data_IF_119064456748
#
_entry.id   IF_119064456748
#
_cell.length_a   1.000
_cell.length_b   1.000
_cell.length_c   1.000
_cell.angle_alpha   90.00
_cell.angle_beta   90.00
_cell.angle_gamma   90.00
#
_symmetry.space_group_name_H-M   'P 1'
#
loop_
_entity.id
_entity.type
_entity.pdbx_description
1 polymer ?
#
# COMPACT_ATOMS: atom_id res chain seq x y z
N UNK A 1 -18.26 -10.25 -15.24
CA UNK A 1 -17.02 -10.33 -15.16
C UNK A 1 -16.59 -10.60 -16.72
N UNK A 2 -15.23 -10.14 -16.89
CA UNK A 2 -14.73 -9.90 -18.57
C UNK A 2 -14.03 -11.26 -18.06
N UNK A 3 -14.10 -12.12 -19.71
CA UNK A 3 -12.95 -13.05 -19.53
C UNK A 3 -12.17 -12.79 -19.11
N UNK A 4 -11.27 -11.95 -19.95
CA UNK A 4 -10.36 -11.56 -20.25
C UNK A 4 -9.43 -11.21 -18.75
N UNK A 5 -10.45 -11.10 -17.80
CA UNK A 5 -9.92 -10.70 -16.11
C UNK A 5 -9.67 -12.01 -15.49
N UNK A 6 -10.71 -12.99 -15.38
CA UNK A 6 -10.41 -14.13 -15.10
C UNK A 6 -8.98 -14.62 -15.68
N UNK A 7 -8.70 -14.81 -16.87
CA UNK A 7 -7.69 -15.03 -17.29
C UNK A 7 -6.66 -14.86 -16.68
N UNK A 8 -6.09 -13.35 -16.24
CA UNK A 8 -5.08 -12.71 -15.94
C UNK A 8 -5.17 -13.21 -14.18
N UNK A 9 -6.30 -13.23 -13.70
CA UNK A 9 -6.34 -13.73 -12.52
C UNK A 9 -5.81 -15.76 -12.25
N UNK A 10 -6.00 -16.23 -13.28
CA UNK A 10 -5.94 -17.48 -13.27
C UNK A 10 -4.25 -18.00 -13.46
N UNK A 11 -3.52 -17.28 -13.71
CA UNK A 11 -2.20 -17.30 -14.20
C UNK A 11 -1.38 -16.63 -13.57
N UNK A 12 -2.44 -15.40 -12.37
CA UNK A 12 -1.26 -14.62 -11.29
C UNK A 12 -0.07 -15.88 -10.77
N UNK A 13 1.27 -14.89 -10.55
CA UNK A 13 1.85 -15.22 -9.73
C UNK A 13 2.04 -14.90 -8.78
N UNK A 14 2.78 -16.76 -7.94
CA UNK A 14 3.27 -16.65 -6.90
C UNK A 14 3.90 -15.36 -6.04
N UNK A 15 3.69 -14.84 -5.42
CA UNK A 15 4.64 -14.18 -4.67
C UNK A 15 6.11 -14.37 -4.41
N UNK A 16 6.34 -15.63 -4.03
CA UNK A 16 7.61 -16.63 -3.86
C UNK A 16 8.11 -16.79 -5.12
N UNK A 17 7.80 -17.07 -6.20
CA UNK A 17 8.60 -16.86 -7.52
C UNK A 17 8.93 -14.99 -8.03
N UNK A 18 8.88 -13.76 -6.94
CA UNK A 18 8.84 -12.86 -7.56
C UNK A 18 9.87 -12.14 -6.78
N UNK A 19 10.68 -13.14 -5.63
CA UNK A 19 11.50 -13.06 -4.78
C UNK A 19 12.75 -11.80 -4.98
N UNK A 20 13.48 -12.58 -6.17
CA UNK A 20 14.33 -11.99 -6.86
C UNK A 20 13.97 -11.42 -8.04
N UNK A 21 12.87 -11.23 -8.30
CA UNK A 21 12.76 -10.41 -9.68
C UNK A 21 12.74 -8.75 -8.99
N UNK A 22 13.59 -7.98 -9.81
CA UNK A 22 13.19 -6.33 -9.71
C UNK A 22 11.96 -5.29 -10.09
N UNK A 23 11.46 -4.69 -10.12
CA UNK A 23 10.18 -4.24 -10.47
C UNK A 23 10.63 -2.41 -10.49
N UNK A 24 10.30 -1.94 -11.38
CA UNK A 24 10.00 -0.37 -11.29
C UNK A 24 9.58 0.35 -10.07
N UNK A 25 7.84 -0.28 -10.06
CA UNK A 25 7.47 -0.35 -9.15
C UNK A 25 6.29 -1.79 -9.00
N UNK A 26 6.46 -1.31 -7.21
CA UNK A 26 5.74 -2.17 -6.71
C UNK A 26 3.83 -1.44 -6.06
N UNK A 27 2.87 -1.92 -6.29
CA UNK A 27 1.78 -1.54 -6.15
C UNK A 27 1.14 -2.73 -5.42
N UNK A 28 0.57 -2.15 -4.06
CA UNK A 28 -0.74 -2.68 -3.21
C UNK A 28 -2.14 -2.33 -3.49
N UNK A 29 -2.56 -3.30 -4.19
CA UNK A 29 -4.15 -2.91 -4.27
C UNK A 29 -4.89 -3.28 -3.60
N UNK A 30 -6.03 -2.04 -2.56
CA UNK A 30 -6.72 -2.49 -1.76
C UNK A 30 -8.25 -3.20 -1.47
N UNK A 31 -8.97 -3.28 -0.69
CA UNK A 31 -9.68 -3.85 -0.38
C UNK A 31 -9.51 -4.42 0.95
N UNK A 32 -10.61 -4.94 1.61
CA UNK A 32 -10.46 -5.67 3.04
C UNK A 32 -9.98 -6.73 3.39
N UNK A 33 -9.78 -7.86 2.07
CA UNK A 33 -9.00 -8.43 2.26
C UNK A 33 -7.55 -8.91 2.44
N UNK A 34 -7.29 -7.73 1.69
CA UNK A 34 -5.71 -6.92 2.04
C UNK A 34 -5.43 -7.00 3.58
N UNK A 35 -6.24 -6.72 4.62
CA UNK A 35 -6.08 -6.60 5.75
C UNK A 35 -5.73 -7.72 6.74
N UNK A 36 -6.49 -8.67 6.02
CA UNK A 36 -6.07 -10.39 6.42
C UNK A 36 -4.53 -10.68 5.64
N UNK A 37 -4.26 -10.75 4.58
CA UNK A 37 -3.41 -11.28 3.36
C UNK A 37 -2.51 -10.77 3.91
N UNK A 38 -2.07 -9.17 3.56
CA UNK A 38 -0.81 -8.43 3.64
C UNK A 38 0.07 -8.28 4.46
N UNK A 39 -0.54 -8.00 5.86
CA UNK A 39 0.45 -7.32 7.27
C UNK A 39 1.82 -9.03 7.13
N UNK A 40 1.28 -9.67 7.46
CA UNK A 40 2.24 -11.05 7.67
C UNK A 40 2.36 -12.06 6.53
N UNK A 41 3.19 -11.77 5.34
CA UNK A 41 2.99 -12.12 4.62
C UNK A 41 4.60 -12.02 4.41
N UNK A 42 5.15 -13.26 4.60
CA UNK A 42 7.06 -12.89 4.32
C UNK A 42 7.47 -12.51 3.09
N UNK A 43 7.23 -13.35 1.77
CA UNK A 43 7.00 -12.64 0.32
C UNK A 43 7.02 -11.28 0.24
N UNK A 44 5.69 -11.02 0.50
CA UNK A 44 5.37 -9.52 0.56
C UNK A 44 6.29 -8.53 1.36
N UNK A 45 6.49 -8.60 2.55
CA UNK A 45 7.78 -7.71 3.43
C UNK A 45 8.38 -8.01 2.27
N UNK A 46 9.07 -8.94 2.14
CA UNK A 46 10.67 -8.98 1.47
C UNK A 46 10.69 -8.10 -0.11
N UNK A 47 9.74 -8.53 -1.00
CA UNK A 47 9.66 -7.59 -1.74
C UNK A 47 9.48 -6.02 -1.85
N UNK A 48 8.68 -5.53 -0.39
CA UNK A 48 8.53 -4.24 -0.28
C UNK A 48 9.75 -3.59 0.46
N UNK A 49 10.31 -4.17 1.01
CA UNK A 49 11.76 -3.92 1.65
C UNK A 49 12.51 -3.58 0.53
N UNK A 50 13.00 -5.15 0.21
CA UNK A 50 14.02 -5.12 -1.29
C UNK A 50 13.54 -3.77 -2.53
N UNK A 51 12.51 -3.57 -2.34
CA UNK A 51 11.80 -2.19 -3.37
C UNK A 51 12.70 -0.86 -2.71
N UNK A 52 11.83 -0.78 -1.48
CA UNK A 52 12.15 -0.13 -0.86
C UNK A 52 13.64 0.83 -0.39
N UNK A 53 14.77 -0.25 -0.07
CA UNK A 53 16.21 -0.49 0.00
C UNK A 53 17.19 0.15 -1.48
N UNK A 54 16.38 -0.31 -2.58
CA UNK A 54 16.94 -0.05 -3.83
C UNK A 54 16.47 1.35 -4.54
N UNK A 55 15.70 2.24 -3.73
CA UNK A 55 15.16 3.59 -3.76
C UNK A 55 13.91 3.34 -5.16
N UNK A 56 13.30 2.01 -5.28
CA UNK A 56 12.29 1.69 -6.56
C UNK A 56 11.01 2.42 -5.74
N UNK A 57 10.08 2.51 -6.28
CA UNK A 57 8.48 3.19 -6.17
C UNK A 57 7.84 1.94 -5.57
N UNK A 58 7.70 1.87 -4.16
CA UNK A 58 6.66 1.57 -3.34
C UNK A 58 5.40 1.87 -3.58
N UNK A 59 4.53 1.99 -3.72
CA UNK A 59 3.14 2.59 -3.91
C UNK A 59 1.92 1.11 -3.33
N UNK A 60 0.97 1.82 -2.36
CA UNK A 60 -0.05 1.65 -1.75
C UNK A 60 -1.16 1.77 -1.70
N UNK A 61 -2.71 1.67 -2.04
CA UNK A 61 -3.68 2.32 -1.70
C UNK A 61 -4.55 1.74 -0.82
N UNK A 62 -5.44 2.72 0.11
CA UNK A 62 -6.67 1.79 0.69
C UNK A 62 -6.59 1.23 1.61
N UNK A 63 -6.92 -0.07 1.41
CA UNK A 63 -6.87 -1.27 2.86
C UNK A 63 -4.88 -1.98 2.54
N UNK A 64 -4.32 -2.09 1.04
CA UNK A 64 -3.63 -2.10 0.44
C UNK A 64 -2.11 -1.66 1.34
N UNK A 65 -2.50 -0.57 2.36
CA UNK A 65 -1.33 -0.25 3.27
C UNK A 65 -1.03 -0.98 3.83
N UNK A 66 -1.96 -1.76 4.30
CA UNK A 66 -1.21 -3.11 5.15
C UNK A 66 -0.34 -3.46 5.39
N UNK A 67 -0.28 -4.07 3.98
CA UNK A 67 0.92 -4.49 3.68
C UNK A 67 2.20 -3.76 3.68
N UNK A 68 2.68 -2.90 4.28
CA UNK A 68 3.66 -2.08 4.86
C UNK A 68 3.82 -1.56 6.34
N UNK A 69 2.66 -2.32 6.89
CA UNK A 69 2.42 -2.57 8.34
C UNK A 69 3.72 -3.24 9.29
N UNK A 70 4.08 -4.26 8.82
CA UNK A 70 5.09 -5.15 9.28
C UNK A 70 6.48 -5.25 8.57
N UNK A 71 6.59 -4.18 7.10
CA UNK A 71 7.90 -4.66 6.37
C UNK A 71 8.72 -3.48 7.40
N UNK A 72 9.78 -4.31 7.49
CA UNK A 72 11.30 -3.95 8.24
C UNK A 72 12.42 -3.47 7.31
N UNK A 73 13.34 -2.51 7.10
CA UNK A 73 14.54 -2.49 7.33
C UNK A 73 15.34 -3.83 7.35
N UNK A 74 16.42 -3.73 7.05
CA UNK A 74 17.56 -4.37 7.07
C UNK A 74 18.22 -4.17 8.38
N UNK A 75 18.29 -3.03 8.69
CA UNK A 75 18.87 -1.97 10.01
C UNK A 75 17.69 -3.07 10.79
N UNK A 76 16.72 -3.36 10.84
CA UNK A 76 15.76 -3.94 11.58
C UNK A 76 14.32 -2.83 12.24
N UNK A 77 14.76 -1.63 11.39
CA UNK A 77 13.47 -0.81 11.85
C UNK A 77 12.50 -0.97 10.70
N UNK A 78 10.88 -0.41 11.44
CA UNK A 78 9.65 -0.49 10.40
C UNK A 78 9.88 0.63 9.39
N UNK A 79 10.11 -0.37 8.19
CA UNK A 79 10.06 0.39 6.59
C UNK A 79 9.06 1.90 6.50
N UNK A 80 8.24 2.27 7.49
CA UNK A 80 7.05 3.24 7.22
C UNK A 80 7.54 4.71 8.57
N UNK A 81 8.58 3.88 9.57
CA UNK A 81 8.58 4.57 10.62
C UNK A 81 9.67 6.17 10.10
N UNK A 82 8.79 7.53 10.36
CA UNK A 82 9.09 8.69 10.30
C UNK A 82 8.49 8.76 8.57
N UNK A 83 8.01 7.94 7.86
CA UNK A 83 7.48 8.43 6.67
C UNK A 83 5.95 8.98 6.50
N UNK A 84 5.77 9.80 5.67
CA UNK A 84 4.56 10.48 5.15
C UNK A 84 4.08 9.32 4.80
N UNK A 85 2.85 9.09 5.08
CA UNK A 85 1.62 8.38 4.08
C UNK A 85 0.09 8.29 4.40
N UNK A 86 -0.79 7.59 3.88
CA UNK A 86 -1.94 7.87 4.24
C UNK A 86 -2.63 6.38 3.92
N UNK A 87 -3.43 5.73 4.07
CA UNK A 87 -4.34 4.43 3.94
C UNK A 87 -5.95 4.39 4.08
N UNK A 88 -6.60 3.74 4.38
CA UNK A 88 -8.15 4.30 4.53
C UNK A 88 -8.20 4.72 6.34
N UNK A 89 -8.67 5.51 5.88
CA UNK A 89 -8.74 6.16 7.99
C UNK A 89 -9.73 5.05 8.23
N UNK A 90 -9.70 5.16 9.68
CA UNK A 90 -11.06 4.24 10.62
C UNK A 90 -12.12 4.92 10.81
N UNK A 91 -12.16 6.53 10.55
CA UNK A 91 -13.17 7.72 10.40
C UNK A 91 -14.00 7.00 9.04
N UNK A 92 -13.38 6.35 7.93
CA UNK A 92 -13.90 5.96 6.82
C UNK A 92 -14.64 4.79 7.00
N UNK A 93 -14.15 3.97 7.67
CA UNK A 93 -14.14 2.58 7.87
C UNK A 93 -15.44 2.60 9.17
N UNK A 94 -15.78 3.57 9.90
CA UNK A 94 -17.04 3.63 10.41
C UNK A 94 -18.05 4.47 10.01
N UNK A 95 -17.75 5.24 8.83
CA UNK A 95 -18.40 5.77 7.75
C UNK A 95 -18.86 4.62 6.58
N UNK A 96 -18.44 3.66 6.48
CA UNK A 96 -18.44 2.49 5.55
C UNK A 96 -19.21 1.30 6.09
N UNK A 97 -19.34 1.49 7.83
CA UNK A 97 -20.39 0.25 8.86
C UNK A 97 -19.40 -0.97 8.69
N UNK A 98 -17.60 -0.92 8.79
CA UNK A 98 -17.26 -2.21 8.32
C UNK A 98 -15.88 -2.31 9.40
N UNK A 99 -16.27 -1.22 10.98
CA UNK A 99 -15.22 -1.34 11.70
C UNK A 99 -14.88 -2.95 12.27
N UNK A 100 -15.92 -3.85 11.99
CA UNK A 100 -16.47 -4.96 12.53
C UNK A 100 -16.06 -6.02 11.62
N UNK A 101 -15.78 -5.82 10.40
CA UNK A 101 -15.46 -6.47 9.20
C UNK A 101 -13.93 -6.60 9.09
N UNK A 102 -13.30 -5.97 10.14
CA UNK A 102 -11.73 -5.48 9.57
C UNK A 102 -11.00 -6.01 11.05
N UNK A 103 -9.63 -6.74 11.13
CA UNK A 103 -9.32 -7.37 12.20
C UNK A 103 -8.05 -6.60 12.82
N UNK A 104 -7.87 -4.87 12.91
CA UNK A 104 -7.73 -4.27 13.38
C UNK A 104 -8.04 -3.02 12.62
N UNK A 105 -7.76 -1.69 13.32
CA UNK A 105 -7.20 -0.29 12.87
C UNK A 105 -5.93 -0.39 12.39
N UNK A 106 -6.40 0.12 11.13
CA UNK A 106 -5.32 -0.02 10.11
C UNK A 106 -4.66 1.87 10.23
N UNK A 107 -5.42 2.69 10.71
CA UNK A 107 -4.91 4.16 10.68
C UNK A 107 -3.65 4.41 12.37
N UNK A 108 -4.75 3.49 13.29
CA UNK A 108 -3.76 3.54 14.55
C UNK A 108 -2.67 2.89 14.29
N UNK A 109 -1.94 1.45 13.92
CA UNK A 109 -1.36 0.09 13.54
C UNK A 109 -0.07 1.29 13.04
N UNK A 110 -0.39 2.20 11.61
CA UNK A 110 0.05 3.12 10.68
C UNK A 110 1.19 3.80 11.74
N UNK A 111 0.48 4.68 12.49
CA UNK A 111 1.33 5.51 13.63
C UNK A 111 1.95 5.16 14.75
N UNK A 112 1.29 3.77 15.19
CA UNK A 112 2.52 3.16 16.51
C UNK A 112 4.02 2.37 15.45
N UNK A 113 3.68 2.20 14.62
CA UNK A 113 4.63 2.05 13.36
C UNK A 113 5.70 2.95 13.34
N UNK A 114 5.20 4.05 13.51
CA UNK A 114 6.01 5.40 13.97
C UNK A 114 5.90 6.29 12.24
N UNK A 115 4.83 5.75 11.33
CA UNK A 115 4.36 6.81 10.23
C UNK A 115 4.02 8.27 10.68
N UNK A 116 4.16 8.79 9.83
CA UNK A 116 3.40 10.08 9.93
C UNK A 116 1.97 10.04 9.13
N UNK A 117 1.49 9.78 9.53
CA UNK A 117 -0.07 9.41 9.20
C UNK A 117 -0.46 10.65 8.66
N UNK A 118 -0.98 10.90 7.25
CA UNK A 118 -1.86 11.84 6.96
C UNK A 118 -3.45 11.86 6.47
N UNK A 119 -4.38 12.17 6.73
CA UNK A 119 -5.50 12.32 6.16
C UNK A 119 -6.15 13.38 5.28
N UNK A 120 -7.15 12.89 4.14
CA UNK A 120 -7.93 13.82 3.75
C UNK A 120 -8.85 14.88 4.88
N UNK A 121 -8.63 16.35 4.72
CA UNK A 121 -9.73 16.92 5.60
C UNK A 121 -11.38 16.47 5.56
N UNK A 122 -11.69 16.45 4.52
CA UNK A 122 -13.28 16.17 3.67
C UNK A 122 -13.27 14.36 3.90
N UNK A 123 -13.56 13.28 4.11
CA UNK A 123 -13.26 11.97 4.28
C UNK A 123 -13.81 11.81 2.68
N UNK A 124 -13.99 10.19 2.27
CA UNK A 124 -13.95 9.80 1.02
C UNK A 124 -13.73 11.31 -0.45
N UNK A 125 -12.78 11.88 -0.13
CA UNK A 125 -11.90 12.46 -1.16
C UNK A 125 -10.67 12.28 -1.89
N UNK A 126 -10.44 12.36 -2.62
CA UNK A 126 -8.76 11.99 -3.21
C UNK A 126 -7.96 12.70 -2.08
N UNK A 127 -6.61 11.92 -1.79
CA UNK A 127 -5.96 12.22 -0.90
C UNK A 127 -4.79 10.78 -1.40
N UNK A 128 -3.60 11.76 -1.72
CA UNK A 128 -2.38 11.00 -2.33
C UNK A 128 -1.08 11.58 -1.41
N UNK A 129 -0.55 10.82 -0.86
CA UNK A 129 0.62 10.77 -0.36
C UNK A 129 2.39 10.65 -1.24
N UNK A 130 3.07 11.71 -1.29
CA UNK A 130 4.38 11.21 -1.22
C UNK A 130 5.51 11.26 -0.73
N UNK A 131 6.55 10.39 -0.18
CA UNK A 131 7.69 10.72 0.32
C UNK A 131 8.54 9.75 -0.16
N UNK A 132 9.34 10.87 -0.50
CA UNK A 132 10.70 9.92 -1.81
C UNK A 132 10.06 8.71 -2.57
N UNK A 133 10.16 7.65 -1.96
CA UNK A 133 9.88 6.74 -3.30
C UNK A 133 8.72 5.77 -2.80
N UNK A 134 7.88 6.56 -1.40
CA UNK A 134 6.87 5.89 -0.88
C UNK A 134 5.53 6.76 -1.61
N UNK A 135 4.67 5.93 -2.68
CA UNK A 135 3.59 6.66 -2.80
C UNK A 135 2.16 5.97 -2.34
N UNK A 136 1.14 6.89 -1.29
CA UNK A 136 -0.05 5.92 -0.90
C UNK A 136 -1.13 6.95 -1.08
N UNK A 137 -2.09 6.07 -1.28
CA UNK A 137 -3.11 6.86 -1.69
C UNK A 137 -4.44 5.98 -0.52
N UNK A 138 -5.18 7.14 0.00
CA UNK A 138 -6.25 6.85 0.75
C UNK A 138 -7.05 6.18 0.96
N UNK A 139 -7.89 6.04 -0.21
CA UNK A 139 -9.36 5.78 -0.85
C UNK A 139 -9.38 5.05 -2.21
N UNK A 140 -10.60 4.44 -2.59
CA UNK A 140 -11.00 4.41 -4.22
C UNK A 140 -11.01 5.36 -4.89
N UNK A 141 -11.60 7.13 -4.27
CA UNK A 141 -11.33 8.22 -5.20
C UNK A 141 -9.88 8.46 -5.45
N UNK A 142 -8.90 8.23 -4.64
CA UNK A 142 -7.77 8.78 -4.66
C UNK A 142 -6.77 7.65 -5.96
N UNK A 143 -7.55 6.85 -6.37
CA UNK A 143 -6.87 6.02 -7.18
C UNK A 143 -6.63 6.31 -9.12
N UNK A 144 -7.42 7.39 -9.58
CA UNK A 144 -6.72 8.18 -10.43
C UNK A 144 -5.56 8.97 -10.12
N UNK A 145 -5.48 9.96 -9.23
CA UNK A 145 -4.85 10.70 -9.08
C UNK A 145 -3.61 10.09 -8.56
N UNK A 146 -3.65 8.98 -7.73
CA UNK A 146 -2.53 7.60 -7.56
C UNK A 146 -1.66 7.56 -8.51
N UNK A 147 -2.67 6.88 -10.12
CA UNK A 147 -2.08 6.41 -10.89
C UNK A 147 -1.35 7.64 -12.04
N UNK A 148 -1.74 8.70 -11.87
CA UNK A 148 -1.13 10.01 -12.76
C UNK A 148 0.41 10.24 -11.99
N UNK A 149 0.62 10.45 -10.30
CA UNK A 149 1.45 10.24 -9.77
C UNK A 149 2.27 9.47 -9.95
N UNK A 150 1.97 7.65 -9.62
CA UNK A 150 3.23 7.03 -9.91
C UNK A 150 4.00 6.95 -11.34
N UNK A 151 2.99 7.17 -12.51
CA UNK A 151 3.32 7.40 -13.81
C UNK A 151 4.16 8.52 -14.27
N UNK A 152 4.24 9.59 -13.39
CA UNK A 152 5.40 10.96 -13.30
C UNK A 152 6.31 10.80 -12.52
N UNK A 153 6.67 9.94 -11.49
CA UNK A 153 7.80 9.59 -10.85
C UNK A 153 8.29 8.35 -11.44
N UNK A 154 8.08 7.11 -12.34
CA UNK A 154 8.81 6.49 -13.51
C UNK A 154 8.98 7.72 -14.75
N UNK A 155 8.35 7.81 -14.86
CA UNK A 155 8.99 9.05 -16.24
C UNK A 155 9.90 9.84 -15.98
N UNK A 156 10.27 10.25 -14.62
CA UNK A 156 11.64 10.33 -14.18
C UNK A 156 12.53 9.77 -13.46
N UNK A 157 11.95 8.83 -13.30
CA UNK A 157 13.23 7.28 -13.45
C UNK A 157 14.34 6.80 -14.33
N UNK A 158 13.33 7.37 -15.83
CA UNK A 158 14.09 7.02 -17.07
C UNK A 158 15.09 8.62 -17.46
#
# INVERSE_FOLDING_TARGET
>A
EKPEFKKLLDHANSLDNLLEQQFDCVYLAGGHGAMYDFPDNEALKTIVRKQDESGRIVSAICHGVSGLLNAKLSNGEYMIKGKKLTGFSWFEESLARRKEDVPFDLEALLKERGADYEKALIPMTSKVVVDNNLITGQDPFSSKEMAKVVMRQLNKAR
#
